data_IF_919976743126
#
_entry.id   IF_919976743126
#
_cell.length_a   1.000
_cell.length_b   1.000
_cell.length_c   1.000
_cell.angle_alpha   90.00
_cell.angle_beta   90.00
_cell.angle_gamma   90.00
#
_symmetry.space_group_name_H-M   'P 1'
#
loop_
_entity.id
_entity.type
_entity.pdbx_description
1 polymer ?
#
# COMPACT_ATOMS: atom_id res chain seq x y z
N UNK A 1 -0.97 7.68 -17.49
CA UNK A 1 -0.75 7.87 -16.15
C UNK A 1 0.84 7.81 -16.29
N UNK A 2 1.86 8.75 -16.17
CA UNK A 2 3.23 9.09 -15.50
C UNK A 2 3.70 7.87 -14.21
N UNK A 3 3.54 6.76 -13.94
CA UNK A 3 4.16 6.76 -12.53
C UNK A 3 5.37 7.00 -12.40
N UNK A 4 5.58 7.38 -10.99
CA UNK A 4 6.73 7.88 -10.15
C UNK A 4 7.67 6.41 -10.09
N UNK A 5 9.17 7.30 -10.79
CA UNK A 5 10.26 6.70 -10.64
C UNK A 5 10.19 5.91 -9.59
N UNK A 6 10.27 4.45 -9.47
CA UNK A 6 10.19 3.38 -8.13
C UNK A 6 8.36 3.15 -8.07
N UNK A 7 7.39 3.59 -8.26
CA UNK A 7 6.37 2.93 -8.08
C UNK A 7 6.01 2.11 -8.97
N UNK A 8 6.21 1.15 -7.95
CA UNK A 8 5.35 -0.47 -8.46
C UNK A 8 3.58 -0.50 -8.74
N UNK A 9 2.96 0.15 -8.26
CA UNK A 9 1.30 -0.29 -8.15
C UNK A 9 0.81 1.17 -7.79
N UNK A 10 -0.51 1.44 -7.38
CA UNK A 10 -1.38 2.55 -7.04
C UNK A 10 -2.57 2.02 -7.31
N UNK A 11 -3.78 3.09 -6.36
CA UNK A 11 -5.23 2.27 -6.25
C UNK A 11 -5.56 3.57 -5.71
N UNK A 12 -6.74 3.72 -6.24
CA UNK A 12 -7.55 4.93 -5.38
C UNK A 12 -7.99 4.18 -4.10
N UNK A 13 -8.59 5.04 -3.20
CA UNK A 13 -9.69 4.81 -1.91
C UNK A 13 -11.09 5.55 -2.60
N UNK A 14 -11.70 4.09 -1.70
CA UNK A 14 -13.69 4.51 -2.06
C UNK A 14 -14.15 6.25 -1.74
N UNK A 15 -13.45 6.55 -0.98
CA UNK A 15 -14.15 7.78 -0.82
C UNK A 15 -13.80 8.88 -1.93
N UNK A 16 -12.37 8.42 -2.48
CA UNK A 16 -12.46 9.26 -4.18
C UNK A 16 -13.46 9.18 -5.10
N UNK A 17 -14.63 7.90 -5.21
CA UNK A 17 -15.32 7.35 -6.12
C UNK A 17 -16.31 8.08 -6.76
N UNK A 18 -16.81 9.23 -5.28
CA UNK A 18 -17.94 9.48 -5.62
C UNK A 18 -17.76 11.12 -6.51
N UNK A 19 -16.12 11.89 -6.69
CA UNK A 19 -15.80 12.49 -7.38
C UNK A 19 -14.72 12.24 -8.40
N UNK A 20 -14.27 10.77 -8.91
CA UNK A 20 -13.29 10.26 -10.00
C UNK A 20 -13.92 9.12 -10.05
N UNK A 21 -14.75 8.78 -10.65
CA UNK A 21 -15.53 7.42 -10.77
C UNK A 21 -14.67 6.90 -11.93
N UNK A 22 -14.41 7.25 -13.00
CA UNK A 22 -13.10 6.74 -14.15
C UNK A 22 -12.13 6.40 -13.68
N UNK A 23 -11.64 7.14 -12.85
CA UNK A 23 -10.44 6.49 -12.19
C UNK A 23 -10.38 5.21 -10.66
N UNK A 24 -11.59 4.71 -10.86
CA UNK A 24 -11.69 4.40 -9.60
C UNK A 24 -10.91 2.30 -10.23
N UNK A 25 -10.13 2.35 -9.34
CA UNK A 25 -9.25 1.11 -9.74
C UNK A 25 -7.52 0.87 -9.45
N UNK A 26 -7.06 -0.37 -9.92
CA UNK A 26 -5.82 -0.52 -9.40
C UNK A 26 -4.76 -0.56 -10.76
N UNK A 27 -3.72 -0.35 -10.57
CA UNK A 27 -2.63 -0.31 -11.85
C UNK A 27 -1.25 -0.27 -11.15
N UNK A 28 -0.94 -1.40 -12.23
CA UNK A 28 0.44 -2.29 -11.36
C UNK A 28 0.95 -2.19 -12.85
N UNK A 29 2.55 -1.76 -12.57
CA UNK A 29 3.74 -2.14 -13.40
C UNK A 29 3.49 -3.73 -13.94
N UNK A 30 3.75 -3.45 -15.48
CA UNK A 30 3.37 -4.80 -16.44
C UNK A 30 4.46 -5.67 -16.05
N UNK A 31 5.82 -5.35 -15.39
CA UNK A 31 6.61 -6.59 -15.27
C UNK A 31 6.37 -7.25 -13.44
N UNK A 32 5.44 -6.66 -12.87
CA UNK A 32 4.91 -7.37 -11.42
C UNK A 32 3.85 -8.52 -11.84
N UNK A 33 3.33 -8.27 -12.68
CA UNK A 33 2.18 -9.25 -12.91
C UNK A 33 2.53 -10.16 -13.04
N UNK A 34 1.53 -11.70 -13.49
CA UNK A 34 2.17 -13.07 -13.69
C UNK A 34 2.67 -13.10 -14.88
N UNK A 35 3.72 -13.60 -15.33
CA UNK A 35 4.65 -13.83 -16.10
C UNK A 35 4.89 -12.51 -16.46
N UNK A 36 5.59 -11.38 -15.64
CA UNK A 36 6.27 -10.19 -16.03
C UNK A 36 7.78 -10.61 -15.98
N UNK A 37 8.65 -9.65 -15.62
CA UNK A 37 10.14 -10.24 -15.43
C UNK A 37 10.60 -9.59 -14.02
N UNK A 38 9.63 -8.81 -13.31
CA UNK A 38 10.37 -8.20 -12.33
C UNK A 38 10.54 -9.15 -11.30
N UNK A 39 11.15 -10.41 -10.63
CA UNK A 39 11.71 -10.98 -9.42
C UNK A 39 11.73 -9.91 -8.25
N UNK A 40 10.50 -10.40 -7.44
CA UNK A 40 10.15 -9.27 -6.29
C UNK A 40 10.75 -10.56 -5.15
N UNK A 41 11.72 -10.05 -4.23
CA UNK A 41 11.60 -10.83 -3.01
C UNK A 41 10.43 -11.36 -2.13
N UNK A 42 9.80 -12.18 -1.78
CA UNK A 42 8.83 -12.96 -1.66
C UNK A 42 8.07 -12.35 -0.53
N UNK A 43 8.43 -11.18 0.12
CA UNK A 43 8.08 -10.44 0.82
C UNK A 43 7.23 -8.66 0.94
N UNK A 44 8.15 -8.66 -0.59
CA UNK A 44 7.32 -7.09 -1.00
C UNK A 44 5.93 -7.41 -1.69
N UNK A 45 5.26 -8.72 -1.71
CA UNK A 45 3.86 -8.75 -1.67
C UNK A 45 2.41 -8.00 -1.18
N UNK A 46 3.14 -7.39 0.24
CA UNK A 46 2.31 -7.07 0.79
C UNK A 46 1.70 -5.28 0.30
N UNK A 47 1.92 -4.62 -0.22
CA UNK A 47 1.41 -3.84 -0.82
C UNK A 47 -0.08 -4.45 -1.68
N UNK A 48 -0.42 -5.08 -1.46
CA UNK A 48 -1.88 -5.15 -2.19
C UNK A 48 -2.32 -4.14 -2.97
N UNK A 49 -2.50 -3.24 -3.88
CA UNK A 49 -3.05 -2.64 -3.93
C UNK A 49 -4.55 -2.33 -4.07
N UNK A 50 -4.86 -3.63 -3.90
CA UNK A 50 -6.92 -3.71 -3.84
C UNK A 50 -6.88 -3.43 -1.85
N UNK A 51 -5.90 -3.45 -0.92
CA UNK A 51 -6.08 -2.82 -0.06
C UNK A 51 -6.60 -1.40 0.44
N UNK A 52 -5.91 -0.62 -0.32
CA UNK A 52 -6.44 0.79 -0.48
C UNK A 52 -7.55 1.10 -1.12
N UNK A 53 -7.98 0.37 -2.53
CA UNK A 53 -9.44 0.23 -3.04
C UNK A 53 -10.44 -0.22 -1.94
N UNK A 54 -9.87 -0.87 -0.69
CA UNK A 54 -10.78 -1.76 0.00
C UNK A 54 -10.93 -0.70 1.84
N UNK A 55 -10.78 0.27 1.58
CA UNK A 55 -10.34 1.61 2.67
C UNK A 55 -9.33 1.43 3.44
N UNK A 56 -8.42 0.27 3.24
CA UNK A 56 -7.08 0.29 4.18
C UNK A 56 -5.81 0.97 4.13
N UNK A 57 -5.58 1.77 4.96
CA UNK A 57 -4.62 2.56 4.81
C UNK A 57 -2.78 1.88 5.37
N UNK A 58 -1.99 1.90 4.80
CA UNK A 58 -0.90 1.83 5.69
C UNK A 58 -0.75 1.77 6.74
N UNK A 59 0.13 0.84 7.63
CA UNK A 59 0.21 0.62 9.26
C UNK A 59 1.02 1.98 9.75
N UNK A 60 2.02 2.22 9.10
CA UNK A 60 2.01 3.54 9.65
C UNK A 60 1.79 5.49 8.96
N UNK A 61 0.60 4.83 8.33
CA UNK A 61 -0.23 6.04 8.57
C UNK A 61 -1.01 6.60 9.74
N UNK A 62 -0.28 7.95 9.42
CA UNK A 62 -0.91 8.97 11.16
C UNK A 62 0.32 8.44 12.04
N UNK A 63 1.11 7.42 12.00
CA UNK A 63 2.46 7.80 12.89
C UNK A 63 2.09 7.38 13.91
N UNK A 64 3.12 7.28 15.11
CA UNK A 64 2.57 6.32 16.34
C UNK A 64 1.53 7.30 17.33
N UNK A 65 0.96 7.92 16.88
CA UNK A 65 -0.12 9.10 17.93
C UNK A 65 -1.40 8.94 17.43
N UNK A 66 -2.05 9.39 17.77
CA UNK A 66 -3.60 9.33 17.59
C UNK A 66 -4.11 8.14 17.17
N UNK A 67 -5.43 7.75 15.84
CA UNK A 67 -5.72 6.92 15.64
C UNK A 67 -4.70 5.78 14.62
N UNK A 68 -3.78 5.91 14.45
CA UNK A 68 -3.31 5.58 13.17
C UNK A 68 -3.93 5.14 12.06
N UNK A 69 -3.65 4.11 11.92
CA UNK A 69 -4.58 3.70 10.36
C UNK A 69 -6.23 3.48 10.64
N UNK A 70 -6.15 3.68 11.85
CA UNK A 70 -7.96 3.44 12.11
C UNK A 70 -8.41 1.75 12.51
N UNK A 71 -7.19 1.01 12.62
CA UNK A 71 -7.47 -0.25 12.38
C UNK A 71 -7.62 -0.62 14.27
N UNK A 72 -7.90 -1.22 14.96
CA UNK A 72 -7.86 -1.10 16.62
C UNK A 72 -6.98 -2.43 16.61
N UNK A 73 -6.88 -3.26 16.05
CA UNK A 73 -5.86 -4.46 16.39
C UNK A 73 -4.79 -4.67 15.30
N UNK A 74 -4.34 -3.19 15.12
CA UNK A 74 -3.06 -2.95 14.57
C UNK A 74 -2.22 -1.93 15.00
N UNK A 75 -1.12 -2.08 15.57
CA UNK A 75 -0.47 -1.16 16.54
C UNK A 75 0.13 0.22 15.82
N UNK A 76 -0.17 1.25 16.02
CA UNK A 76 0.64 2.42 15.17
C UNK A 76 2.34 2.54 15.11
N UNK A 77 2.28 2.70 13.72
CA UNK A 77 3.90 2.72 13.48
C UNK A 77 4.15 3.98 12.99
N UNK A 78 5.59 4.63 13.02
CA UNK A 78 5.92 5.70 12.25
C UNK A 78 6.79 5.31 11.03
N UNK A 79 7.64 4.47 10.46
CA UNK A 79 7.86 4.42 9.74
C UNK A 79 7.65 3.09 8.69
N UNK A 80 7.92 3.61 7.78
CA UNK A 80 7.51 1.42 7.05
C UNK A 80 8.71 0.26 6.91
N UNK A 81 8.39 -0.72 7.52
CA UNK A 81 9.33 -1.55 7.32
C UNK A 81 9.68 -2.47 6.10
N UNK A 82 10.87 -2.70 6.25
CA UNK A 82 11.31 -3.28 4.90
C UNK A 82 12.15 -4.49 5.58
N UNK A 83 12.03 -5.91 4.72
CA UNK A 83 12.64 -7.10 4.67
C UNK A 83 11.48 -7.57 6.13
N UNK A 84 12.28 -7.99 6.98
CA UNK A 84 11.75 -8.54 8.21
C UNK A 84 13.17 -8.14 9.13
N UNK A 85 12.09 -7.08 9.59
CA UNK A 85 13.04 -6.33 11.05
C UNK A 85 12.83 -7.42 12.03
N UNK A 86 13.88 -7.56 12.71
CA UNK A 86 13.57 -7.97 14.13
C UNK A 86 13.30 -7.14 15.07
N UNK A 87 11.62 -7.45 15.78
CA UNK A 87 11.09 -6.97 16.75
C UNK A 87 10.41 -5.80 15.60
N UNK A 88 9.18 -5.20 16.59
CA UNK A 88 8.24 -3.99 16.12
C UNK A 88 9.05 -2.87 16.69
N UNK A 89 9.93 -2.28 15.65
CA UNK A 89 10.65 -0.80 15.84
C UNK A 89 9.07 0.18 16.12
N UNK A 90 9.22 0.19 17.70
CA UNK A 90 8.66 0.98 17.93
C UNK A 90 8.92 2.72 18.18
#
# INVERSE_FOLDING_TARGET
ARSAAGLLEYATFPQEYSSRPSDDGVVNVFSFVPGGTLVLQSWTRKSQPTQHRLGLCHTFQGGCSGVGESVADTPPEAPPAYGCPKGPDR
#
